data_IF_817055818878
#
_entry.id   IF_817055818878
#
_cell.length_a   1.000
_cell.length_b   1.000
_cell.length_c   1.000
_cell.angle_alpha   90.00
_cell.angle_beta   90.00
_cell.angle_gamma   90.00
#
_symmetry.space_group_name_H-M   'P 1'
#
loop_
_entity.id
_entity.type
_entity.pdbx_description
1 polymer ?
#
# COMPACT_ATOMS: atom_id res chain seq x y z
N UNK A 1 22.33 -0.04 1.93
CA UNK A 1 21.24 -0.56 1.52
C UNK A 1 21.13 -1.59 0.42
N UNK A 2 20.24 -2.42 0.74
CA UNK A 2 19.53 -3.60 0.16
C UNK A 2 18.03 -3.47 -0.36
N UNK A 3 17.86 -2.94 -1.13
CA UNK A 3 16.24 -3.44 -1.12
C UNK A 3 15.85 -4.64 -1.51
N UNK A 4 14.14 -5.01 -1.11
CA UNK A 4 14.11 -6.60 -1.29
C UNK A 4 12.49 -6.18 -1.17
N UNK A 5 11.64 -7.04 -2.05
CA UNK A 5 10.54 -7.18 -1.78
C UNK A 5 9.94 -8.30 -2.13
N UNK A 6 8.51 -8.82 -1.76
CA UNK A 6 7.61 -10.02 -1.72
C UNK A 6 6.28 -9.80 -2.00
N UNK A 7 5.70 -10.23 -2.85
CA UNK A 7 4.24 -9.83 -3.19
C UNK A 7 3.66 -11.22 -3.11
N UNK A 8 2.58 -10.69 -2.10
CA UNK A 8 1.63 -11.22 -1.30
C UNK A 8 -0.01 -10.69 -1.70
N UNK A 9 -0.44 -12.24 -2.62
CA UNK A 9 -1.77 -12.15 -3.10
C UNK A 9 -2.95 -11.98 -1.73
N UNK A 10 -3.60 -10.91 -1.55
CA UNK A 10 -4.41 -10.71 -0.71
C UNK A 10 -6.13 -10.50 -1.35
N UNK A 11 -7.06 -10.80 0.10
CA UNK A 11 -8.40 -10.41 -0.24
C UNK A 11 -8.87 -11.00 -1.51
N UNK A 12 -10.65 -11.35 -1.56
CA UNK A 12 -11.15 -12.19 -2.34
C UNK A 12 -10.74 -11.88 -3.66
N UNK A 13 -10.01 -10.63 -4.49
CA UNK A 13 -9.62 -10.39 -6.11
C UNK A 13 -8.37 -10.72 -5.87
N UNK A 14 -7.47 -10.89 -4.89
CA UNK A 14 -6.41 -11.50 -5.16
C UNK A 14 -5.50 -10.29 -5.77
N UNK A 15 -5.42 -9.22 -5.02
CA UNK A 15 -4.76 -7.83 -5.63
C UNK A 15 -3.57 -7.92 -5.06
N UNK A 16 -2.43 -7.49 -5.11
CA UNK A 16 -1.29 -7.81 -4.88
C UNK A 16 -0.52 -6.96 -3.95
N UNK A 17 -0.56 -6.89 -2.09
CA UNK A 17 0.05 -6.43 -1.15
C UNK A 17 1.76 -6.85 -1.64
N UNK A 18 2.44 -5.87 -1.65
CA UNK A 18 3.79 -5.87 -1.35
C UNK A 18 4.26 -5.51 -0.06
N UNK A 19 5.27 -6.20 0.45
CA UNK A 19 5.87 -6.10 1.40
C UNK A 19 7.12 -5.55 1.15
N UNK A 20 7.84 -4.60 1.46
CA UNK A 20 9.20 -4.05 0.99
C UNK A 20 9.84 -3.87 1.98
N UNK A 21 11.49 -3.84 1.99
CA UNK A 21 12.23 -3.74 2.88
C UNK A 21 14.12 -3.40 2.67
N UNK A 22 14.57 -2.71 3.82
CA UNK A 22 15.88 -3.03 3.71
C UNK A 22 16.49 -3.87 4.23
N UNK A 23 17.09 -4.88 3.52
CA UNK A 23 17.88 -6.20 3.85
C UNK A 23 18.81 -5.90 5.10
N UNK A 24 19.16 -4.97 5.14
CA UNK A 24 20.37 -4.22 6.05
C UNK A 24 20.11 -3.97 7.67
N UNK A 25 18.70 -3.28 7.00
CA UNK A 25 18.69 -2.80 8.96
C UNK A 25 17.36 -3.98 8.93
N UNK A 26 16.40 -4.47 7.84
CA UNK A 26 15.26 -5.02 8.09
C UNK A 26 14.14 -4.23 8.63
N UNK A 27 14.53 -3.43 7.99
CA UNK A 27 13.18 -1.74 8.26
C UNK A 27 12.10 -2.05 7.35
N UNK A 28 10.83 -2.05 7.41
CA UNK A 28 9.97 -2.77 6.50
C UNK A 28 8.68 -1.70 6.02
N UNK A 29 7.91 -1.90 4.95
CA UNK A 29 6.92 -0.84 5.28
C UNK A 29 5.74 -2.18 4.17
N UNK A 30 4.47 -1.90 4.41
CA UNK A 30 3.24 -2.50 3.63
C UNK A 30 2.67 -1.85 2.49
N UNK A 31 3.12 -1.84 1.41
CA UNK A 31 1.95 -1.50 -0.12
C UNK A 31 0.64 -1.89 -0.01
N UNK A 32 -0.26 -1.59 0.39
CA UNK A 32 -1.70 -1.60 0.04
C UNK A 32 -2.14 -2.95 0.86
N UNK A 33 -2.34 -2.77 2.12
CA UNK A 33 -2.75 -4.21 2.60
C UNK A 33 -4.50 -3.73 3.01
N UNK A 34 -4.90 -4.63 1.50
CA UNK A 34 -6.42 -4.43 1.34
C UNK A 34 -6.76 -5.86 2.33
N UNK A 35 -6.34 -6.70 3.37
CA UNK A 35 -6.92 -7.86 3.51
C UNK A 35 -5.77 -8.61 4.14
N UNK A 36 -6.39 -9.80 4.51
CA UNK A 36 -5.52 -10.79 5.14
C UNK A 36 -4.05 -10.63 6.09
N UNK A 37 -5.13 -9.90 6.67
CA UNK A 37 -3.50 -9.58 7.92
C UNK A 37 -2.82 -10.76 8.53
N UNK A 38 -3.48 -11.28 9.12
CA UNK A 38 -2.66 -12.67 9.29
C UNK A 38 -1.46 -13.21 8.38
N UNK A 39 -1.92 -13.53 7.16
CA UNK A 39 -0.95 -13.61 6.16
C UNK A 39 0.49 -12.97 6.41
N UNK A 40 0.22 -11.57 6.15
CA UNK A 40 0.60 -10.51 6.13
C UNK A 40 1.76 -10.33 7.27
N UNK A 41 1.40 -10.20 8.21
CA UNK A 41 2.32 -10.74 9.52
C UNK A 41 3.30 -11.84 9.88
N UNK A 42 2.43 -12.66 9.52
CA UNK A 42 3.21 -14.22 8.91
C UNK A 42 4.38 -13.71 8.52
N UNK A 43 4.25 -13.17 7.26
CA UNK A 43 5.47 -13.25 6.19
C UNK A 43 6.71 -12.01 7.08
N UNK A 44 5.98 -11.24 8.01
CA UNK A 44 6.63 -10.57 8.36
C UNK A 44 7.74 -10.64 8.93
N UNK A 45 7.62 -11.61 10.43
CA UNK A 45 7.70 -12.25 11.37
C UNK A 45 8.61 -13.75 10.71
N UNK A 46 8.01 -14.51 9.18
CA UNK A 46 8.92 -15.36 8.76
C UNK A 46 10.51 -14.88 8.53
N UNK A 47 10.45 -13.73 7.94
CA UNK A 47 11.33 -12.96 7.29
C UNK A 47 12.30 -11.99 8.06
N UNK A 48 12.01 -12.16 9.90
CA UNK A 48 12.71 -11.08 10.57
C UNK A 48 12.79 -9.62 10.37
N UNK A 49 11.48 -8.96 9.76
CA UNK A 49 11.55 -7.75 9.21
C UNK A 49 11.28 -7.16 10.86
N UNK A 50 11.26 -5.54 10.57
CA UNK A 50 10.53 -4.98 11.19
C UNK A 50 9.45 -4.00 10.94
N UNK A 51 7.98 -4.35 10.85
CA UNK A 51 7.49 -3.21 10.33
C UNK A 51 6.94 -1.90 10.77
N UNK A 52 7.15 -0.72 9.72
CA UNK A 52 7.46 0.23 10.14
C UNK A 52 6.32 1.39 9.81
N UNK A 53 5.85 1.06 8.90
CA UNK A 53 4.76 1.92 7.86
C UNK A 53 4.03 1.21 6.79
N UNK A 54 2.90 1.84 6.68
CA UNK A 54 1.90 1.47 5.58
C UNK A 54 2.29 2.79 4.47
N UNK A 55 2.34 2.23 3.08
CA UNK A 55 1.97 3.17 1.98
C UNK A 55 1.10 2.26 0.90
N UNK A 56 0.35 3.29 0.67
CA UNK A 56 -0.98 3.19 -0.29
C UNK A 56 -0.74 4.28 -1.98
N UNK A 57 -1.08 2.96 -2.42
CA UNK A 57 -1.35 3.67 -3.95
C UNK A 57 -2.52 4.21 -4.38
N UNK A 58 -3.35 3.70 -3.95
CA UNK A 58 -5.35 4.13 -3.70
C UNK A 58 -6.06 3.49 -2.68
N UNK A 59 -7.15 4.26 -2.93
CA UNK A 59 -7.98 3.76 -1.56
C UNK A 59 -9.27 2.86 -2.03
N UNK A 60 -8.92 1.95 -3.16
CA UNK A 60 -10.03 1.07 -3.27
C UNK A 60 -9.95 0.04 -1.78
N UNK A 61 -11.33 -1.19 -1.35
CA UNK A 61 -10.79 -1.53 -0.65
C UNK A 61 -9.94 -3.20 -0.97
N UNK A 62 -9.75 -3.39 -1.55
CA UNK A 62 -9.02 -4.13 -1.89
C UNK A 62 -7.75 -3.70 -1.82
N UNK A 63 -7.37 -2.64 -1.75
CA UNK A 63 -5.76 -2.16 -1.65
C UNK A 63 -5.89 -1.43 0.13
N UNK A 64 -6.79 -1.02 0.72
CA UNK A 64 -6.77 -0.08 1.74
C UNK A 64 -7.67 -0.42 2.93
N UNK A 65 -8.44 -1.90 2.54
CA UNK A 65 -9.42 -2.73 3.64
C UNK A 65 -8.54 -2.50 4.91
N UNK A 66 -7.31 -3.42 4.68
CA UNK A 66 -6.80 -3.32 6.00
C UNK A 66 -6.44 -2.16 7.02
N UNK A 67 -5.59 -1.29 6.19
CA UNK A 67 -5.07 -0.80 6.70
C UNK A 67 -5.62 0.35 8.17
N UNK A 68 -6.26 0.88 8.09
CA UNK A 68 -7.11 0.96 9.45
C UNK A 68 -6.65 0.31 10.48
N UNK A 69 -7.24 -0.89 10.44
CA UNK A 69 -6.75 -1.89 11.78
C UNK A 69 -5.24 -2.26 12.02
N UNK A 70 -4.60 -2.56 10.84
CA UNK A 70 -3.21 -2.50 10.75
C UNK A 70 -2.57 -1.18 11.63
N UNK A 71 -2.72 -0.02 11.30
CA UNK A 71 -2.24 1.22 12.03
C UNK A 71 -2.78 1.04 13.14
N UNK A 72 -3.97 1.39 13.18
CA UNK A 72 -4.54 1.40 15.21
C UNK A 72 -3.48 0.03 16.21
N UNK A 73 -3.90 -1.27 15.35
CA UNK A 73 -3.45 -2.37 16.08
C UNK A 73 -1.41 -2.45 16.61
N UNK A 74 -0.77 -1.70 15.46
CA UNK A 74 0.48 -1.96 15.46
C UNK A 74 1.41 -0.59 15.82
N UNK A 75 0.31 0.56 15.53
CA UNK A 75 1.57 2.15 15.74
C UNK A 75 1.74 2.58 14.61
N UNK A 76 0.76 2.35 13.46
CA UNK A 76 2.18 2.69 12.39
C UNK A 76 1.08 4.01 11.51
N UNK A 77 2.54 4.36 10.86
CA UNK A 77 1.74 5.34 10.16
C UNK A 77 1.13 5.55 8.88
N UNK A 78 0.30 6.03 8.56
CA UNK A 78 -0.62 5.53 6.63
C UNK A 78 0.14 6.90 6.49
N UNK A 79 0.82 6.31 5.13
CA UNK A 79 1.44 7.04 3.80
C UNK A 79 0.95 6.80 2.51
N UNK A 80 0.44 7.96 1.71
CA UNK A 80 -0.40 8.12 1.16
C UNK A 80 -1.59 7.97 1.10
N UNK A 81 -2.95 7.82 -0.04
CA UNK A 81 -2.41 7.99 -1.35
C UNK A 81 -1.99 9.66 -1.46
N UNK A 82 -2.86 10.58 -2.71
CA UNK A 82 -2.47 11.29 -2.73
C UNK A 82 -3.97 12.00 -2.23
N UNK A 83 -4.28 13.05 -1.67
CA UNK A 83 -5.84 13.80 -1.48
C UNK A 83 -7.01 13.35 -2.18
N UNK A 84 -6.34 13.80 -3.53
CA UNK A 84 -7.85 13.58 -4.27
C UNK A 84 -8.58 12.12 -4.22
N UNK A 85 -7.64 11.02 -3.10
CA UNK A 85 -8.75 10.27 -2.92
C UNK A 85 -9.10 10.15 -1.44
N UNK A 86 -9.21 11.00 -0.84
CA UNK A 86 -9.73 11.14 0.31
C UNK A 86 -11.21 10.78 0.46
N UNK A 87 -12.46 11.03 -0.20
CA UNK A 87 -13.63 10.05 -0.32
C UNK A 87 -13.83 8.74 -0.73
N UNK A 88 -12.56 8.19 -1.66
CA UNK A 88 -12.96 6.47 -1.38
C UNK A 88 -12.04 6.08 0.26
N UNK A 89 -11.29 7.34 0.73
CA UNK A 89 -11.33 6.41 1.85
C UNK A 89 -12.22 6.76 3.23
N UNK A 90 -12.90 8.13 2.82
CA UNK A 90 -14.23 7.79 3.29
C UNK A 90 -15.65 7.11 2.78
N UNK A 91 -15.77 6.16 2.08
CA UNK A 91 -16.21 5.54 1.79
C UNK A 91 -16.02 4.00 1.72
N UNK A 92 -14.67 3.67 2.72
CA UNK A 92 -14.26 2.16 2.76
C UNK A 92 -15.63 1.46 3.72
N UNK A 93 -15.99 1.95 4.54
CA UNK A 93 -16.85 1.07 5.15
C UNK A 93 -17.89 0.62 3.86
N UNK A 94 -18.46 1.38 3.41
CA UNK A 94 -19.14 1.01 2.34
C UNK A 94 -19.20 0.57 1.31
N UNK A 95 -17.74 0.68 0.62
CA UNK A 95 -17.29 -0.42 -0.03
C UNK A 95 -17.16 -1.75 0.09
N UNK A 96 -16.67 -2.07 1.76
CA UNK A 96 -16.62 -3.37 2.46
C UNK A 96 -18.13 -3.87 2.48
N UNK A 97 -18.76 -3.12 2.64
CA UNK A 97 -20.46 -3.80 2.20
C UNK A 97 -20.59 -4.33 1.20
N UNK A 98 -20.33 -3.52 0.27
CA UNK A 98 -20.77 -3.53 -1.14
C UNK A 98 -20.08 -4.87 -1.90
N UNK A 99 -19.01 -5.09 -1.65
CA UNK A 99 -18.18 -6.09 -2.65
C UNK A 99 -18.43 -7.22 -1.30
N UNK A 100 -18.75 -7.44 -0.33
CA UNK A 100 -18.83 -8.60 0.96
C UNK A 100 -17.31 -8.68 1.42
N UNK A 101 -16.42 -7.93 1.77
CA UNK A 101 -15.30 -7.91 2.31
C UNK A 101 -15.36 -7.85 3.81
N UNK A 102 -14.54 -7.96 5.01
CA UNK A 102 -14.64 -7.79 6.13
C UNK A 102 -14.96 -5.81 6.11
N UNK A 103 -15.56 -5.60 7.27
CA UNK A 103 -16.01 -4.37 7.91
C UNK A 103 -14.39 -3.60 7.73
N UNK A 104 -14.58 -2.52 6.94
CA UNK A 104 -13.46 -1.60 7.05
C UNK A 104 -13.88 -0.26 7.48
N UNK A 105 -12.65 0.11 8.26
CA UNK A 105 -13.01 1.93 9.10
C UNK A 105 -12.40 2.42 7.96
N UNK A 106 -12.97 4.15 7.83
CA UNK A 106 -11.86 5.33 6.91
C UNK A 106 -10.77 5.50 8.35
N UNK A 107 -10.09 6.42 7.83
CA UNK A 107 -8.96 6.72 8.21
C UNK A 107 -8.37 8.15 7.85
N UNK A 108 -7.23 8.75 8.75
CA UNK A 108 -6.93 10.03 8.08
C UNK A 108 -5.66 9.75 7.58
N UNK A 109 -4.72 9.78 6.78
CA UNK A 109 -3.57 9.36 6.38
C UNK A 109 -2.32 10.46 7.40
N UNK A 110 -1.50 9.56 8.00
CA UNK A 110 -0.30 10.72 8.48
C UNK A 110 0.19 11.90 7.03
N UNK A 111 0.48 11.32 5.91
CA UNK A 111 1.10 12.08 4.96
C UNK A 111 0.38 11.97 3.59
N UNK A 112 -0.19 13.03 3.24
CA UNK A 112 -0.80 12.82 1.42
C UNK A 112 0.80 12.69 0.27
N UNK A 113 0.35 11.88 -0.08
CA UNK A 113 1.64 12.03 -1.27
C UNK A 113 1.34 12.71 -2.57
N UNK A 114 2.35 13.26 -2.86
CA UNK A 114 2.06 14.26 -4.03
C UNK A 114 3.01 13.81 -5.14
N UNK A 115 2.90 13.98 -6.92
CA UNK A 115 3.53 13.73 -7.42
C UNK A 115 5.63 14.89 -7.45
N UNK A 116 6.55 13.78 -7.77
CA UNK A 116 7.52 14.11 -6.98
C UNK A 116 8.33 14.11 -5.55
N UNK A 117 7.45 13.93 -5.00
CA UNK A 117 7.38 12.96 -3.22
C UNK A 117 8.53 11.56 -3.43
N UNK A 118 9.25 11.52 -1.84
CA UNK A 118 9.83 10.29 -2.04
C UNK A 118 9.31 9.80 -0.71
N UNK A 119 9.00 8.35 -0.42
CA UNK A 119 9.20 7.98 1.05
C UNK A 119 10.53 6.79 0.62
N UNK A 120 10.56 6.41 2.33
CA UNK A 120 12.09 5.89 2.78
C UNK A 120 11.59 5.01 3.64
N UNK A 121 12.18 3.31 3.69
CA UNK A 121 12.68 2.12 4.20
C UNK A 121 13.99 1.88 4.16
N UNK A 122 14.06 2.10 5.43
CA UNK A 122 15.60 1.80 6.00
C UNK A 122 16.39 3.27 5.15
N UNK A 123 17.50 2.51 4.72
CA UNK A 123 18.05 3.74 3.79
C UNK A 123 17.66 3.56 2.71
N UNK A 124 16.63 2.56 2.14
CA UNK A 124 16.54 2.71 0.74
C UNK A 124 14.92 4.03 0.35
N UNK A 125 15.41 4.67 -0.88
CA UNK A 125 14.68 5.46 -1.16
C UNK A 125 13.47 5.20 -2.67
N UNK A 126 12.32 5.39 -3.00
CA UNK A 126 11.27 5.43 -3.41
C UNK A 126 10.81 7.19 -3.84
N UNK A 127 10.85 7.16 -5.10
CA UNK A 127 10.30 8.46 -5.77
C UNK A 127 8.41 7.95 -5.97
N UNK A 128 7.81 8.97 -5.84
CA UNK A 128 6.64 9.29 -6.12
C UNK A 128 6.17 9.55 -7.25
N UNK A 129 4.92 9.26 -7.92
CA UNK A 129 4.52 9.78 -8.78
C UNK A 129 2.88 9.85 -9.03
N UNK A 130 2.17 10.86 -9.14
CA UNK A 130 1.12 10.98 -9.53
C UNK A 130 0.40 10.12 -10.82
N UNK A 131 -0.28 9.62 -10.69
CA UNK A 131 -1.00 8.52 -11.70
C UNK A 131 -2.26 8.84 -11.83
N UNK A 132 -3.14 9.59 -11.55
CA UNK A 132 -4.47 9.35 -11.41
C UNK A 132 -5.28 8.65 -12.82
N UNK A 133 -6.46 8.25 -12.92
CA UNK A 133 -6.98 7.58 -13.99
C UNK A 133 -7.96 6.57 -13.26
N UNK A 134 -7.13 5.09 -12.99
CA UNK A 134 -8.10 4.72 -12.38
C UNK A 134 -8.44 5.19 -10.97
N UNK A 135 -7.92 6.25 -9.84
CA UNK A 135 -8.91 6.97 -8.96
C UNK A 135 -7.72 8.06 -9.31
N UNK A 136 -8.53 8.82 -8.77
CA UNK A 136 -7.96 10.58 -8.51
C UNK A 136 -6.76 10.73 -8.29
N UNK A 137 -6.78 9.91 -6.88
CA UNK A 137 -5.19 9.71 -6.43
C UNK A 137 -4.54 8.49 -6.47
N UNK A 138 -4.36 7.87 -7.20
CA UNK A 138 -3.33 7.14 -7.19
C UNK A 138 -2.61 7.41 -7.50
N UNK A 139 -1.08 6.95 -6.78
CA UNK A 139 0.18 7.11 -6.85
C UNK A 139 1.06 5.50 -7.08
N UNK A 140 1.87 6.37 -7.49
CA UNK A 140 3.26 5.08 -7.75
C UNK A 140 4.71 4.98 -7.22
N UNK A 141 4.83 4.04 -7.01
CA UNK A 141 6.39 3.73 -6.17
C UNK A 141 7.41 3.34 -7.24
N UNK A 142 8.33 4.13 -7.35
CA UNK A 142 9.67 3.42 -8.02
C UNK A 142 10.73 3.50 -7.32
N UNK A 143 11.93 2.38 -7.01
CA UNK A 143 12.82 2.22 -6.37
C UNK A 143 14.05 2.40 -7.47
N UNK A 144 14.92 3.12 -8.07
CA UNK A 144 15.69 3.26 -9.07
C UNK A 144 16.70 2.14 -8.60
N UNK A 145 17.65 1.75 -7.85
CA UNK A 145 18.50 0.94 -7.78
C UNK A 145 18.32 -0.25 -8.48
N UNK A 146 17.11 -0.91 -7.99
CA UNK A 146 16.94 -2.61 -8.52
C UNK A 146 15.78 -1.90 -9.58
N UNK A 147 15.35 -0.85 -9.87
CA UNK A 147 14.44 -0.07 -11.09
C UNK A 147 13.41 -1.31 -10.97
N UNK A 148 12.32 -1.09 -9.93
CA UNK A 148 11.00 -1.41 -9.30
C UNK A 148 10.38 -0.67 -9.07
N UNK A 149 9.19 -0.82 -9.68
CA UNK A 149 7.96 0.06 -9.59
C UNK A 149 6.73 -0.77 -9.14
N UNK A 150 6.11 -0.53 -8.22
CA UNK A 150 4.86 -0.80 -7.36
C UNK A 150 3.44 0.19 -7.92
N UNK A 151 2.98 -0.37 -8.68
CA UNK A 151 2.09 0.53 -9.81
C UNK A 151 0.51 0.24 -9.57
N UNK A 152 0.00 -0.46 -7.98
CA UNK A 152 -1.13 -0.38 -8.11
C UNK A 152 -1.98 -1.18 -8.92
N UNK A 153 -2.95 -0.46 -9.27
CA UNK A 153 -4.03 -0.49 -10.47
C UNK A 153 -3.62 0.42 -11.96
N UNK A 154 -2.95 0.85 -12.13
CA UNK A 154 -2.24 1.83 -13.30
C UNK A 154 -2.00 0.38 -14.28
N UNK A 155 -1.12 -0.35 -13.92
CA UNK A 155 -0.69 -1.22 -14.61
C UNK A 155 -0.60 -3.01 -14.74
N UNK A 156 -1.40 -3.30 -15.46
CA UNK A 156 -1.39 -4.88 -15.12
C UNK A 156 -0.73 -5.90 -16.26
N UNK A 157 -0.40 -6.91 -15.85
CA UNK A 157 -0.08 -7.67 -17.09
C UNK A 157 -0.69 -7.59 -18.08
N UNK A 158 -0.29 -7.02 -19.42
CA UNK A 158 -1.12 -7.16 -20.61
C UNK A 158 -2.79 -6.17 -20.67
N UNK A 159 -2.76 -5.45 -19.58
CA UNK A 159 -3.75 -4.37 -19.91
C UNK A 159 -3.39 -3.01 -18.49
N UNK A 160 -4.14 -2.09 -18.58
CA UNK A 160 -3.77 -0.81 -17.90
C UNK A 160 -5.49 -0.84 -17.19
N UNK A 161 -5.35 -0.27 -16.00
CA UNK A 161 -6.55 0.26 -15.02
C UNK A 161 -7.73 0.53 -15.40
N UNK A 162 -8.65 0.29 -15.36
CA UNK A 162 -10.02 1.31 -15.48
C UNK A 162 -9.71 2.52 -14.95
N UNK A 163 -9.94 3.05 -15.97
CA UNK A 163 -10.60 4.99 -15.59
C UNK A 163 -12.00 5.24 -15.28
#
# INVERSE_FOLDING_TARGET
MSFRHRTIPVTPFQQNCSLVWDDETKQAALIDPGGDIPLLLAAVKELGLTLEQIWLTHAHIDHAGATATLARTLGLPIIGPHEADQFWIDALPQQSHMFGFPPAEAFSPTIWLHDGDSVRVGGCKLQVRHCPGHTPGHVVFFEPTTKRAFVGDVLFAGSIGRT
#
